data_IF_677141320868
#
_entry.id   IF_677141320868
#
_cell.length_a   1.000
_cell.length_b   1.000
_cell.length_c   1.000
_cell.angle_alpha   90.00
_cell.angle_beta   90.00
_cell.angle_gamma   90.00
#
_symmetry.space_group_name_H-M   'P 1'
#
loop_
_entity.id
_entity.type
_entity.pdbx_description
1 polymer ?
#
# COMPACT_ATOMS: atom_id res chain seq x y z
N UNK A 1 5.64 12.09 22.14
CA UNK A 1 6.75 12.55 21.28
C UNK A 1 6.14 12.66 19.58
N UNK A 2 5.97 13.84 19.39
CA UNK A 2 5.47 14.37 17.70
C UNK A 2 7.20 13.74 17.09
N UNK A 3 7.14 12.67 16.34
CA UNK A 3 8.19 12.51 15.02
C UNK A 3 8.19 13.89 13.96
N UNK A 4 9.02 14.71 14.73
CA UNK A 4 9.22 15.95 14.03
C UNK A 4 10.15 15.54 12.95
N UNK A 5 10.03 15.47 11.58
CA UNK A 5 10.85 15.04 10.73
C UNK A 5 12.24 16.15 10.87
N UNK A 6 13.41 16.08 10.77
CA UNK A 6 14.26 17.07 10.92
C UNK A 6 14.51 18.09 9.16
N UNK A 7 13.72 17.26 8.60
CA UNK A 7 14.11 17.95 6.94
C UNK A 7 12.99 17.17 6.18
N UNK A 8 12.23 17.80 5.07
CA UNK A 8 11.31 17.56 4.36
C UNK A 8 11.84 16.49 3.42
N UNK A 9 13.37 16.21 3.09
CA UNK A 9 13.79 14.81 2.93
C UNK A 9 12.84 13.40 3.56
N UNK A 10 13.29 13.53 4.71
CA UNK A 10 13.15 12.76 5.81
C UNK A 10 11.39 12.73 5.45
N UNK A 11 10.80 13.21 5.67
CA UNK A 11 9.50 13.05 5.65
C UNK A 11 8.96 12.70 4.31
N UNK A 12 9.48 13.00 3.15
CA UNK A 12 9.07 12.31 1.81
C UNK A 12 9.64 10.86 2.03
N UNK A 13 10.67 10.64 2.56
CA UNK A 13 10.87 8.77 2.98
C UNK A 13 10.10 8.36 4.08
N UNK A 14 9.75 8.68 5.20
CA UNK A 14 8.51 8.49 5.60
C UNK A 14 7.17 7.77 5.53
N UNK A 15 6.61 9.11 4.85
CA UNK A 15 5.61 8.82 3.78
C UNK A 15 5.66 7.85 2.82
N UNK A 16 6.86 7.92 1.97
CA UNK A 16 7.28 6.86 1.59
C UNK A 16 7.30 4.93 1.88
N UNK A 17 7.68 5.29 3.24
CA UNK A 17 7.75 4.05 3.37
C UNK A 17 6.02 3.59 4.00
N UNK A 18 5.52 4.62 4.56
CA UNK A 18 4.30 4.30 5.23
C UNK A 18 3.48 4.00 4.03
N UNK A 19 3.51 4.36 2.62
CA UNK A 19 2.26 4.20 1.77
C UNK A 19 2.86 2.61 1.65
N UNK A 20 4.05 2.14 1.34
CA UNK A 20 4.54 1.02 0.65
C UNK A 20 3.95 0.12 1.95
N UNK A 21 4.15 0.06 3.16
CA UNK A 21 3.56 -0.81 4.48
C UNK A 21 1.99 -0.72 4.09
N UNK A 22 1.41 0.50 3.90
CA UNK A 22 0.07 -0.07 4.04
C UNK A 22 -0.27 -0.57 2.65
N UNK A 23 0.17 -0.49 1.48
CA UNK A 23 -0.03 -1.29 -0.04
C UNK A 23 0.11 -3.03 0.32
N UNK A 24 1.24 -2.94 0.88
CA UNK A 24 1.98 -4.06 0.61
C UNK A 24 1.28 -5.30 1.88
N UNK A 25 1.06 -4.69 3.25
CA UNK A 25 1.19 -5.35 4.45
C UNK A 25 -0.46 -5.47 5.12
N UNK A 26 -0.95 -4.74 4.89
CA UNK A 26 -2.34 -3.88 5.64
C UNK A 26 -3.42 -4.62 4.97
N UNK A 27 -3.81 -5.81 5.54
CA UNK A 27 -4.90 -6.26 4.62
C UNK A 27 -6.26 -5.59 5.20
N UNK A 28 -7.24 -5.53 4.32
CA UNK A 28 -8.66 -4.81 4.20
C UNK A 28 -9.74 -5.65 4.26
N UNK A 29 -10.54 -5.63 5.07
CA UNK A 29 -12.15 -6.05 4.97
C UNK A 29 -12.71 -6.39 3.89
N UNK A 30 -12.70 -5.09 3.13
CA UNK A 30 -13.48 -4.57 1.54
C UNK A 30 -12.55 -4.99 0.55
N UNK A 31 -11.21 -5.82 0.84
CA UNK A 31 -10.86 -6.48 0.00
C UNK A 31 -11.00 -8.26 0.14
N UNK A 32 -11.77 -8.48 0.89
CA UNK A 32 -11.58 -10.59 1.58
C UNK A 32 -10.25 -10.61 2.09
N UNK A 33 -9.60 -9.67 3.20
CA UNK A 33 -8.82 -9.40 3.99
C UNK A 33 -6.91 -9.33 3.21
N UNK A 34 -7.19 -9.69 1.58
CA UNK A 34 -6.53 -8.96 1.02
C UNK A 34 -5.55 -7.58 1.17
N UNK A 35 -4.15 -7.61 1.27
CA UNK A 35 -3.50 -6.12 0.74
C UNK A 35 -3.93 -5.47 -0.32
N UNK A 36 -3.56 -4.16 -0.10
CA UNK A 36 -4.10 -3.51 -1.97
C UNK A 36 -3.65 -4.00 -2.84
N UNK A 37 -2.09 -4.09 -2.61
CA UNK A 37 -0.93 -5.00 -3.66
C UNK A 37 -1.68 -6.29 -4.27
N UNK A 38 -2.16 -7.40 -3.14
CA UNK A 38 -2.76 -8.29 -3.90
C UNK A 38 -3.84 -8.00 -4.65
N UNK A 39 -4.81 -7.03 -3.97
CA UNK A 39 -6.40 -7.01 -4.75
C UNK A 39 -6.28 -5.88 -6.17
N UNK A 40 -5.11 -5.65 -6.21
CA UNK A 40 -5.11 -4.84 -7.30
C UNK A 40 -4.63 -5.98 -8.39
N UNK A 41 -3.85 -7.19 -8.00
CA UNK A 41 -2.88 -8.19 -8.84
C UNK A 41 -3.48 -8.98 -9.36
N UNK A 42 -4.98 -9.22 -8.60
CA UNK A 42 -5.72 -10.16 -8.33
C UNK A 42 -7.20 -9.76 -9.41
N UNK A 43 -7.03 -8.49 -9.13
CA UNK A 43 -8.22 -7.80 -10.75
C UNK A 43 -7.46 -7.41 -11.79
N UNK A 44 -6.00 -7.41 -11.82
CA UNK A 44 -5.38 -7.82 -13.29
C UNK A 44 -5.40 -8.85 -13.60
N UNK A 45 -5.04 -10.01 -12.60
CA UNK A 45 -5.01 -11.32 -13.30
C UNK A 45 -6.49 -11.64 -13.88
N UNK A 46 -7.34 -11.35 -13.51
CA UNK A 46 -9.42 -11.36 -13.72
C UNK A 46 -9.25 -10.74 -15.17
N UNK A 47 -8.92 -9.40 -15.42
CA UNK A 47 -9.08 -8.78 -16.69
C UNK A 47 -8.66 -9.42 -17.34
N UNK A 48 -6.91 -10.03 -17.17
CA UNK A 48 -6.40 -10.38 -18.39
C UNK A 48 -7.10 -12.49 -18.86
N UNK A 49 -7.73 -12.69 -17.72
CA UNK A 49 -8.63 -13.95 -18.27
C UNK A 49 -9.57 -14.01 -18.76
N UNK A 50 -10.45 -12.91 -19.07
CA UNK A 50 -11.42 -12.02 -19.66
C UNK A 50 -11.16 -11.99 -21.11
N UNK A 51 -10.45 -11.71 -21.45
CA UNK A 51 -9.66 -11.04 -22.30
C UNK A 51 -9.71 -12.15 -23.77
#
# INVERSE_FOLDING_TARGET
YLNAFEAGSEARKGIGAWISDYNEKRPHSSHGLLTQAEAYDTSDQILKATA
#
